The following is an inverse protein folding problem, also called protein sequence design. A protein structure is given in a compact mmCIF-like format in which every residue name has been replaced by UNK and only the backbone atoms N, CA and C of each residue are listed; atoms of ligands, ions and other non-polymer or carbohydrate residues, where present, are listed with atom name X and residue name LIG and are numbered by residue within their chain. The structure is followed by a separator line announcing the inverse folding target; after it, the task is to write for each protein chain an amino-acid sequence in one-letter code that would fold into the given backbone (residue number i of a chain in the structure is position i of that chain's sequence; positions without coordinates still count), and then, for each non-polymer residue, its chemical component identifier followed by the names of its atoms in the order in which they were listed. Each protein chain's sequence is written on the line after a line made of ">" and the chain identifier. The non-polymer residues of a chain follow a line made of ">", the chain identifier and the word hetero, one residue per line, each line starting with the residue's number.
data_IF_202436719012
#
_entry.id   IF_202436719012
#
_cell.length_a   1.000
_cell.length_b   1.000
_cell.length_c   1.000
_cell.angle_alpha   90.00
_cell.angle_beta   90.00
_cell.angle_gamma   90.00
#
_symmetry.space_group_name_H-M   'P 1'
#
loop_
_entity.id
_entity.type
_entity.pdbx_description
1 polymer ?
#
# COMPACT_ATOMS: atom_id res chain seq x y z
N UNK A 1 12.58 -24.83 5.27
CA UNK A 1 11.37 -24.04 6.05
C UNK A 1 11.87 -23.35 7.33
N UNK A 2 11.06 -22.33 7.51
CA UNK A 2 11.49 -21.18 7.94
C UNK A 2 11.59 -21.50 9.61
N UNK A 3 12.64 -20.98 10.29
CA UNK A 3 12.78 -21.45 11.84
C UNK A 3 11.96 -20.43 12.71
N UNK A 4 10.68 -20.40 12.32
CA UNK A 4 9.55 -20.08 12.75
C UNK A 4 7.96 -19.94 12.52
N UNK A 5 7.35 -20.98 12.37
CA UNK A 5 6.06 -21.18 11.59
C UNK A 5 5.18 -20.22 12.27
N UNK A 6 5.45 -19.45 13.09
CA UNK A 6 3.96 -18.30 13.52
C UNK A 6 4.28 -17.12 12.34
N UNK A 7 5.68 -16.98 12.13
CA UNK A 7 5.82 -15.43 11.04
C UNK A 7 5.46 -15.55 10.04
N UNK A 8 4.94 -13.92 10.06
CA UNK A 8 3.94 -13.95 8.32
C UNK A 8 4.95 -12.88 7.08
N UNK A 9 4.98 -13.12 6.45
CA UNK A 9 5.82 -12.56 5.63
C UNK A 9 5.14 -11.99 4.29
N UNK A 10 5.02 -10.50 4.32
CA UNK A 10 4.46 -9.70 3.05
C UNK A 10 5.28 -9.50 1.96
N UNK A 11 5.01 -9.09 0.53
CA UNK A 11 5.62 -8.63 -0.50
C UNK A 11 5.33 -7.47 -0.55
N UNK A 12 5.72 -6.55 -0.26
CA UNK A 12 5.91 -5.19 -0.58
C UNK A 12 5.64 -4.54 -1.96
N UNK A 13 5.29 -3.78 -2.78
CA UNK A 13 4.92 -3.13 -4.10
C UNK A 13 5.18 -1.72 -3.91
N UNK A 14 5.90 -1.10 -4.26
CA UNK A 14 6.11 0.79 -3.91
C UNK A 14 7.68 1.27 -3.16
N UNK A 15 7.35 2.43 -2.44
CA UNK A 15 8.15 2.53 -1.92
C UNK A 15 8.94 4.24 -1.90
N UNK A 16 9.19 5.11 -1.33
CA UNK A 16 9.52 6.25 -1.90
C UNK A 16 10.13 6.67 -2.85
N UNK A 17 10.81 5.61 -3.75
CA UNK A 17 12.01 5.84 -4.46
C UNK A 17 11.03 5.09 -6.00
N UNK A 18 9.87 4.98 -5.62
CA UNK A 18 8.79 4.16 -6.77
C UNK A 18 8.66 5.44 -7.97
N UNK A 19 8.25 4.93 -8.86
CA UNK A 19 8.10 5.84 -10.17
C UNK A 19 6.43 6.27 -9.65
N UNK A 20 5.70 7.13 -8.63
CA UNK A 20 4.14 7.70 -8.35
C UNK A 20 3.56 7.26 -9.57
N UNK A 21 4.04 8.22 -10.81
CA UNK A 21 3.07 8.46 -11.74
C UNK A 21 3.05 7.06 -12.54
N UNK A 22 3.49 5.98 -12.40
CA UNK A 22 3.36 4.80 -12.77
C UNK A 22 2.42 4.12 -12.60
N UNK A 23 2.20 4.41 -11.41
CA UNK A 23 0.91 3.59 -10.13
C UNK A 23 -0.08 4.40 -10.62
N UNK A 24 -0.42 5.85 -10.72
CA UNK A 24 -1.28 6.33 -11.12
C UNK A 24 -1.93 5.71 -12.41
N UNK A 25 -0.93 5.67 -13.67
CA UNK A 25 -1.31 4.88 -14.77
C UNK A 25 -1.47 3.21 -14.96
N UNK A 26 -1.50 2.77 -13.88
CA UNK A 26 -1.86 1.17 -13.54
C UNK A 26 -3.04 1.27 -12.86
N UNK A 27 -3.19 2.32 -12.27
CA UNK A 27 -4.45 2.42 -11.21
C UNK A 27 -5.57 2.61 -12.41
N UNK A 28 -5.62 3.50 -13.44
CA UNK A 28 -6.42 4.35 -14.18
C UNK A 28 -7.43 3.37 -14.48
N UNK A 29 -6.95 1.96 -15.08
CA UNK A 29 -7.77 1.26 -15.65
C UNK A 29 -8.58 -0.09 -15.42
N UNK A 30 -9.59 -0.71 -15.82
CA UNK A 30 -9.71 -1.69 -14.87
C UNK A 30 -9.22 -2.81 -15.35
N UNK A 31 -8.56 -2.67 -16.67
CA UNK A 31 -7.47 -3.71 -17.00
C UNK A 31 -6.51 -3.77 -16.91
N UNK A 32 -5.30 -2.58 -16.38
CA UNK A 32 -4.47 -2.23 -15.98
C UNK A 32 -4.04 -2.68 -14.28
N UNK A 33 -5.41 -2.43 -13.75
CA UNK A 33 -5.58 -2.71 -12.28
C UNK A 33 -5.63 -4.23 -12.29
N UNK A 34 -6.71 -4.88 -12.70
CA UNK A 34 -6.62 -6.49 -12.90
C UNK A 34 -5.39 -7.17 -13.28
N UNK A 35 -4.32 -6.97 -14.18
CA UNK A 35 -3.32 -7.00 -14.94
C UNK A 35 -2.43 -7.23 -13.46
N UNK A 36 -2.48 -5.65 -12.83
CA UNK A 36 -1.66 -5.46 -11.26
C UNK A 36 -1.91 -6.82 -10.23
N UNK A 37 -3.27 -6.74 -9.79
CA UNK A 37 -3.93 -7.52 -9.35
C UNK A 37 -3.52 -8.93 -9.05
N UNK A 38 -3.82 -9.76 -10.46
CA UNK A 38 -3.56 -11.13 -10.60
C UNK A 38 -2.06 -11.16 -10.30
N UNK A 39 -1.17 -10.71 -11.25
CA UNK A 39 0.36 -10.91 -10.89
C UNK A 39 0.73 -10.50 -9.85
N UNK A 40 0.67 -9.62 -8.88
CA UNK A 40 0.41 -9.77 -7.60
C UNK A 40 0.51 -10.76 -6.61
N UNK A 41 -0.62 -11.39 -6.77
CA UNK A 41 -1.18 -12.39 -6.47
C UNK A 41 -0.65 -13.49 -6.74
N UNK A 42 -0.59 -13.70 -8.01
CA UNK A 42 0.51 -14.99 -8.25
C UNK A 42 1.77 -14.67 -8.08
N UNK A 43 2.39 -13.83 -8.03
CA UNK A 43 3.98 -13.94 -7.64
C UNK A 43 4.00 -14.02 -5.82
N UNK A 44 2.90 -13.49 -5.31
CA UNK A 44 3.16 -13.85 -3.68
C UNK A 44 2.79 -15.11 -3.20
N UNK A 45 2.15 -15.89 -4.33
CA UNK A 45 1.89 -17.30 -3.93
C UNK A 45 3.06 -18.06 -4.53
N UNK A 46 4.06 -17.70 -5.53
CA UNK A 46 5.16 -18.43 -6.28
C UNK A 46 6.12 -18.48 -5.56
N UNK A 47 5.69 -17.42 -4.52
CA UNK A 47 7.48 -17.53 -3.39
C UNK A 47 6.99 -17.32 -1.99
N UNK A 48 5.44 -17.80 -1.46
CA UNK A 48 5.02 -18.35 -0.58
C UNK A 48 4.60 -17.17 0.30
N UNK A 49 4.51 -16.15 0.25
CA UNK A 49 4.00 -15.00 0.60
C UNK A 49 2.70 -15.40 1.45
N UNK A 50 2.31 -14.56 2.67
CA UNK A 50 1.46 -14.54 3.04
C UNK A 50 0.25 -13.82 2.87
N UNK A 51 0.92 -12.67 2.52
CA UNK A 51 -0.03 -11.35 1.82
C UNK A 51 0.94 -10.31 1.30
N UNK A 52 0.46 -9.42 0.39
CA UNK A 52 0.81 -8.03 0.07
C UNK A 52 0.98 -6.83 0.44
N UNK A 53 1.78 -5.82 0.26
CA UNK A 53 1.77 -4.59 1.41
C UNK A 53 1.96 -3.36 -0.27
N UNK A 54 0.58 -2.36 -0.22
CA UNK A 54 0.44 -1.58 -1.19
C UNK A 54 1.29 -0.43 -0.59
N UNK A 55 2.90 -0.09 -1.46
CA UNK A 55 3.26 1.36 -0.63
C UNK A 55 3.46 2.25 -2.07
N UNK A 56 2.39 3.02 -2.10
CA UNK A 56 2.09 3.74 -3.26
C UNK A 56 2.33 5.38 -2.51
N UNK A 57 3.85 5.57 -2.98
CA UNK A 57 4.51 7.06 -2.31
C UNK A 57 4.46 8.16 -3.34
N UNK A 58 2.76 9.20 -3.16
CA UNK A 58 2.11 8.58 -3.13
C UNK A 58 1.38 9.51 -4.37
N UNK A 59 -0.32 8.72 -4.47
CA UNK A 59 -1.14 9.65 -5.50
C UNK A 59 -0.75 10.56 -6.08
N UNK A 60 -0.80 11.34 -7.11
CA UNK A 60 -0.89 12.68 -7.62
C UNK A 60 -1.87 13.39 -7.72
N UNK A 61 -3.27 12.90 -7.30
CA UNK A 61 -4.25 13.54 -8.38
C UNK A 61 -5.35 12.94 -7.56
N UNK A 62 -6.53 13.76 -7.69
CA UNK A 62 -8.08 13.12 -6.73
C UNK A 62 -8.73 12.17 -7.52
N UNK A 63 -7.73 11.74 -9.11
CA UNK A 63 -8.17 10.69 -9.79
C UNK A 63 -7.79 9.88 -9.10
N UNK A 64 -6.30 9.56 -9.01
CA UNK A 64 -5.35 9.13 -8.52
C UNK A 64 -5.93 8.39 -6.74
N UNK A 65 -6.25 9.10 -6.52
CA UNK A 65 -6.71 8.68 -4.76
C UNK A 65 -8.47 8.39 -4.96
N UNK A 66 -9.10 8.34 -6.25
CA UNK A 66 -10.46 7.93 -6.58
C UNK A 66 -10.07 6.05 -6.86
N UNK A 67 -8.74 5.81 -7.41
CA UNK A 67 -8.40 5.00 -8.45
C UNK A 67 -7.92 4.50 -7.35
N UNK A 68 -7.08 4.74 -6.59
CA UNK A 68 -6.65 3.63 -5.12
C UNK A 68 -7.96 3.04 -4.34
N UNK A 69 -8.62 4.35 -4.31
CA UNK A 69 -10.30 3.74 -3.57
C UNK A 69 -10.35 2.05 -4.47
N UNK A 70 -10.97 1.93 -5.83
CA UNK A 70 -11.11 1.28 -6.65
C UNK A 70 -10.17 0.19 -6.83
N UNK A 71 -8.98 0.36 -6.59
CA UNK A 71 -8.10 -0.34 -6.59
C UNK A 71 -8.10 -1.53 -5.34
N UNK A 72 -8.36 -0.75 -4.46
CA UNK A 72 -8.07 -1.52 -2.79
C UNK A 72 -9.42 -2.73 -3.14
N UNK A 73 -10.60 -1.85 -3.15
CA UNK A 73 -11.82 -2.95 -3.16
C UNK A 73 -11.33 -4.09 -4.54
N UNK A 74 -11.14 -3.73 -5.26
CA UNK A 74 -10.90 -4.63 -6.88
C UNK A 74 -9.74 -5.67 -5.79
N UNK A 75 -8.97 -5.21 -5.56
CA UNK A 75 -7.97 -6.32 -4.84
C UNK A 75 -8.16 -7.26 -3.72
N UNK A 76 -8.78 -6.89 -2.99
CA UNK A 76 -9.77 -7.28 -2.20
C UNK A 76 -10.57 -8.34 -2.21
N UNK A 77 -11.45 -8.32 -3.18
CA UNK A 77 -12.23 -8.77 -4.21
C UNK A 77 -11.66 -10.31 -5.07
N UNK A 78 -10.31 -9.48 -5.57
CA UNK A 78 -9.45 -11.02 -6.46
C UNK A 78 -8.86 -12.04 -5.28
N UNK A 79 -8.49 -11.33 -3.93
CA UNK A 79 -7.68 -12.31 -2.84
C UNK A 79 -8.99 -13.42 -2.20
N UNK A 80 -10.38 -12.79 -2.03
CA UNK A 80 -10.89 -12.87 -1.57
C UNK A 80 -11.60 -14.69 -2.23
N UNK A 81 -11.64 -14.33 -3.88
CA UNK A 81 -12.12 -14.83 -4.81
C UNK A 81 -10.72 -16.41 -5.01
N UNK A 82 -9.58 -15.83 -5.31
CA UNK A 82 -8.05 -16.81 -4.95
C UNK A 82 -8.15 -17.53 -3.99
N UNK A 83 -8.70 -17.24 -2.94
CA UNK A 83 -8.54 -17.98 -1.32
C UNK A 83 -10.05 -19.29 -1.66
N UNK A 84 -11.05 -18.84 -2.16
CA UNK A 84 -12.06 -19.35 -2.24
C UNK A 84 -11.92 -20.77 -2.78
N UNK A 85 -11.31 -20.39 -4.38
CA UNK A 85 -11.13 -21.26 -5.50
C UNK A 85 -9.73 -21.98 -4.87
N UNK A 86 -8.76 -21.89 -4.51
CA UNK A 86 -7.78 -22.70 -4.02
C UNK A 86 -7.94 -23.59 -2.82
N UNK A 87 -9.04 -23.07 -1.85
CA UNK A 87 -9.21 -23.46 -0.36
C UNK A 87 -8.17 -23.21 0.09
N UNK A 88 -7.10 -22.26 -0.46
CA UNK A 88 -5.59 -21.51 0.62
C UNK A 88 -6.28 -20.62 1.39
N UNK A 89 -5.49 -20.48 2.71
CA UNK A 89 -5.43 -19.29 3.38
C UNK A 89 -5.82 -17.63 2.80
N UNK A 90 -6.55 -17.00 2.87
CA UNK A 90 -6.64 -15.14 2.18
C UNK A 90 -5.31 -14.81 2.38
N UNK A 91 -4.73 -13.90 1.43
CA UNK A 91 -3.81 -13.17 1.48
C UNK A 91 -3.91 -11.97 2.17
N UNK A 92 -2.99 -11.62 3.28
CA UNK A 92 -3.12 -10.46 3.83
C UNK A 92 -2.92 -8.86 2.54
N UNK A 93 -3.59 -8.20 3.36
CA UNK A 93 -3.51 -6.94 2.08
C UNK A 93 -3.63 -5.63 2.82
N UNK A 94 -1.97 -4.90 2.66
CA UNK A 94 -2.15 -3.77 3.99
C UNK A 94 -1.28 -2.83 3.04
N UNK A 95 -1.27 -1.72 3.59
CA UNK A 95 -0.84 -0.48 2.86
C UNK A 95 0.19 0.28 3.90
N UNK A 96 1.23 1.05 3.23
CA UNK A 96 1.98 2.39 4.00
C UNK A 96 1.67 3.44 3.38
N UNK A 97 1.09 4.07 4.63
CA UNK A 97 0.46 5.35 4.22
C UNK A 97 0.88 6.56 4.78
N UNK A 98 0.53 7.78 4.52
CA UNK A 98 1.03 9.37 4.97
C UNK A 98 1.33 8.68 6.63
N UNK A 99 1.66 9.80 7.78
CA UNK A 99 0.97 9.80 8.77
C UNK A 99 -0.38 11.05 9.06
N UNK A 100 -0.81 11.31 8.08
CA UNK A 100 -2.10 12.06 8.16
C UNK A 100 -3.15 11.31 7.28
N UNK A 101 -4.30 11.55 7.05
CA UNK A 101 -5.41 11.19 6.61
C UNK A 101 -5.29 12.31 5.14
N UNK A 102 -4.64 13.10 4.85
CA UNK A 102 -4.93 14.26 3.92
C UNK A 102 -2.87 14.10 3.01
N UNK A 103 -2.37 14.13 2.13
CA UNK A 103 -1.04 13.76 2.07
C UNK A 103 -1.29 15.07 0.12
N UNK A 104 -0.45 15.77 0.14
CA UNK A 104 0.10 16.44 -0.84
C UNK A 104 -1.05 17.60 -1.12
N UNK A 105 -2.42 17.64 -0.43
CA UNK A 105 -3.38 18.25 -0.68
C UNK A 105 -4.58 17.51 -0.83
N UNK A 106 -4.37 16.05 -0.86
CA UNK A 106 -5.33 15.08 -1.48
C UNK A 106 -6.07 14.11 -0.13
N UNK A 107 -6.86 13.86 -0.19
CA UNK A 107 -7.74 13.00 0.67
C UNK A 107 -7.03 11.55 0.76
N UNK A 108 -6.96 10.50 1.47
CA UNK A 108 -7.10 9.38 1.07
C UNK A 108 -8.43 8.64 1.07
N UNK A 109 -8.73 7.53 0.31
CA UNK A 109 -10.26 6.91 0.04
C UNK A 109 -10.44 5.82 1.98
N UNK A 110 -10.25 6.95 2.47
CA UNK A 110 -10.47 6.33 3.61
C UNK A 110 -11.55 5.30 4.06
N UNK A 111 -13.12 5.32 3.68
CA UNK A 111 -13.53 4.25 3.53
C UNK A 111 -13.10 2.66 2.88
N UNK A 112 -12.68 3.11 1.65
CA UNK A 112 -11.99 2.33 0.45
C UNK A 112 -11.11 1.23 1.49
N UNK A 113 -10.53 2.33 2.19
CA UNK A 113 -9.21 1.72 2.51
C UNK A 113 -9.70 1.02 3.84
N UNK A 114 -10.54 1.34 5.06
CA UNK A 114 -10.76 0.72 6.14
C UNK A 114 -11.55 -0.33 5.66
N UNK A 115 -11.95 -0.73 4.67
CA UNK A 115 -12.68 -2.08 4.18
C UNK A 115 -12.24 -3.13 3.62
N UNK A 116 -11.13 -2.49 3.50
CA UNK A 116 -10.41 -3.64 2.41
C UNK A 116 -9.06 -4.33 2.44
N UNK A 117 -8.19 -3.05 4.09
CA UNK A 117 -6.99 -3.31 4.27
C UNK A 117 -7.27 -4.28 5.42
N UNK A 118 -6.42 -5.04 5.88
CA UNK A 118 -6.54 -6.21 6.89
C UNK A 118 -5.67 -4.85 8.40
N UNK A 119 -4.55 -4.14 8.01
CA UNK A 119 -4.15 -3.07 8.55
C UNK A 119 -3.25 -2.07 8.14
N UNK A 120 -2.72 -0.89 8.42
CA UNK A 120 -2.10 0.45 8.07
C UNK A 120 -1.12 0.12 8.54
N UNK A 121 0.19 0.81 8.04
CA UNK A 121 1.39 1.03 8.04
C UNK A 121 1.81 2.27 7.99
N UNK A 122 1.71 3.27 9.22
CA UNK A 122 1.21 4.63 9.22
C UNK A 122 3.04 4.90 9.07
N UNK A 123 3.27 5.80 8.40
CA UNK A 123 4.92 6.39 8.09
C UNK A 123 4.74 7.44 8.92
N UNK A 124 5.10 7.23 9.83
CA UNK A 124 5.51 8.24 11.22
C UNK A 124 6.63 8.73 11.62
N UNK A 125 7.22 8.81 10.48
CA UNK A 125 8.97 9.34 10.14
C UNK A 125 8.91 10.59 9.06
N UNK A 126 10.10 10.86 8.71
CA UNK A 126 10.68 11.53 7.67
C UNK A 126 9.88 12.83 7.80
N UNK A 127 9.38 13.23 9.07
CA UNK A 127 8.94 14.51 9.51
C UNK A 127 9.77 15.79 8.74
N UNK A 128 11.10 15.74 9.13
CA UNK A 128 12.24 16.59 8.76
C UNK A 128 13.66 16.03 8.21
N UNK A 129 13.59 16.52 7.32
CA UNK A 129 15.42 15.70 6.56
C UNK A 129 15.93 17.09 5.62
N UNK A 130 17.11 16.64 5.63
CA UNK A 130 18.38 17.82 4.63
C UNK A 130 17.31 18.51 3.20
N UNK A 131 16.52 18.07 2.63
CA UNK A 131 16.25 18.27 1.35
C UNK A 131 14.94 18.99 1.25
N UNK A 132 13.87 18.73 2.53
CA UNK A 132 12.83 19.68 2.64
C UNK A 132 13.07 20.28 3.83
N UNK A 133 14.07 20.74 4.75
CA UNK A 133 14.43 21.16 6.09
C UNK A 133 15.57 21.76 6.07
N UNK A 134 15.98 22.23 5.22
CA UNK A 134 17.99 22.18 4.86
C UNK A 134 18.30 23.61 5.88
N UNK A 135 17.45 23.97 6.11
CA UNK A 135 17.76 25.77 7.33
C UNK A 135 17.79 25.16 9.12
N UNK A 136 17.19 24.35 8.83
CA UNK A 136 17.00 23.49 10.63
C UNK A 136 17.55 21.99 10.64
N UNK A 137 17.76 21.55 11.93
CA UNK A 137 17.87 20.45 12.44
C UNK A 137 16.58 20.15 13.34
N UNK A 138 15.98 19.31 13.28
CA UNK A 138 14.88 18.86 13.74
C UNK A 138 14.82 17.16 14.06
N UNK A 139 14.01 16.65 14.73
CA UNK A 139 13.34 15.30 14.89
C UNK A 139 13.25 14.62 13.71
N UNK A 140 13.42 13.44 12.91
CA UNK A 140 13.10 12.62 12.03
C UNK A 140 11.49 11.96 12.43
N UNK A 141 11.30 11.91 13.61
CA UNK A 141 10.13 11.16 14.21
C UNK A 141 9.55 11.56 15.46
N UNK A 142 9.36 12.58 16.09
CA UNK A 142 9.20 13.60 17.11
C UNK A 142 7.57 12.97 17.69
N UNK A 143 7.81 12.03 18.90
CA UNK A 143 6.16 12.25 19.44
C UNK A 143 4.92 13.27 19.59
N UNK A 144 5.21 14.38 20.09
CA UNK A 144 4.96 15.84 19.98
C UNK A 144 5.25 16.52 19.51
N UNK A 145 4.52 17.99 19.07
CA UNK A 145 5.42 18.59 18.12
C UNK A 145 6.00 19.93 19.07
N UNK A 146 7.06 20.61 18.67
CA UNK A 146 7.95 21.09 19.60
C UNK A 146 7.27 22.50 20.05
#
# INVERSE_FOLDING_TARGET
>A
MGKNPSVKTLLSIGGGRANRTAYGVMARTPNSRKSFIDSSIKLARQLGFHGLDLDWEYPESTIDMTNLGTLLDEFRAAINTEARNSGRASLFLTSAVSNTPRVNGLNYPVQSVARNLDWLNVMSYDFYGPNWSPSQTNSHAQLFDP
#
